data_IF_394803985717
#
_entry.id   IF_394803985717
#
_cell.length_a   1.000
_cell.length_b   1.000
_cell.length_c   1.000
_cell.angle_alpha   90.00
_cell.angle_beta   90.00
_cell.angle_gamma   90.00
#
_symmetry.space_group_name_H-M   'P 1'
#
loop_
_entity.id
_entity.type
_entity.pdbx_description
1 polymer ?
#
# COMPACT_ATOMS: atom_id res chain seq x y z
N UNK A 1 -4.85 -8.82 -16.23
CA UNK A 1 -5.59 -9.37 -15.03
C UNK A 1 -5.78 -7.25 -14.09
N UNK A 2 -7.04 -6.85 -14.12
CA UNK A 2 -7.01 -6.03 -13.29
C UNK A 2 -6.11 -5.53 -11.85
N UNK A 3 -5.92 -4.32 -11.59
CA UNK A 3 -5.51 -4.27 -10.13
C UNK A 3 -6.30 -4.60 -9.12
N UNK A 4 -7.31 -4.64 -9.53
CA UNK A 4 -8.52 -5.12 -8.57
C UNK A 4 -8.63 -5.90 -8.23
N UNK A 5 -8.33 -7.18 -9.13
CA UNK A 5 -8.27 -8.58 -8.85
C UNK A 5 -6.94 -9.00 -8.70
N UNK A 6 -5.80 -8.44 -8.63
CA UNK A 6 -4.87 -8.47 -8.23
C UNK A 6 -4.64 -8.31 -6.43
N UNK A 7 -5.38 -7.33 -5.73
CA UNK A 7 -5.56 -7.39 -4.65
C UNK A 7 -6.84 -8.49 -4.04
N UNK A 8 -7.57 -8.36 -4.55
CA UNK A 8 -8.62 -9.21 -4.25
C UNK A 8 -8.05 -10.53 -3.80
N UNK A 9 -7.19 -11.17 -5.02
CA UNK A 9 -6.58 -12.46 -4.72
C UNK A 9 -5.16 -12.52 -3.99
N UNK A 10 -4.38 -11.63 -4.05
CA UNK A 10 -3.67 -11.40 -3.27
C UNK A 10 -3.93 -11.19 -1.50
N UNK A 11 -4.59 -10.17 -1.55
CA UNK A 11 -5.37 -10.06 0.54
C UNK A 11 -5.99 -10.42 0.71
N UNK A 12 -7.37 -10.63 0.02
CA UNK A 12 -8.51 -10.73 0.79
C UNK A 12 -8.34 -12.38 0.55
N UNK A 13 -7.88 -12.70 -0.66
CA UNK A 13 -7.62 -14.09 -0.65
C UNK A 13 -6.99 -14.73 0.65
N UNK A 14 -6.15 -14.06 0.67
CA UNK A 14 -5.51 -14.53 2.35
C UNK A 14 -6.02 -14.16 3.05
N UNK A 15 -6.25 -13.46 3.82
CA UNK A 15 -7.71 -12.97 4.88
C UNK A 15 -8.89 -13.65 5.34
N UNK A 16 -9.46 -14.59 3.87
CA UNK A 16 -10.04 -15.20 3.91
C UNK A 16 -10.04 -16.52 4.29
N UNK A 17 -8.70 -17.05 3.96
CA UNK A 17 -7.75 -18.44 4.10
C UNK A 17 -7.68 -17.95 5.59
N UNK A 18 -7.28 -17.27 6.05
CA UNK A 18 -6.48 -17.07 7.65
C UNK A 18 -7.66 -17.06 8.21
N UNK A 19 -8.77 -16.57 8.24
CA UNK A 19 -9.97 -15.96 9.15
C UNK A 19 -10.75 -17.70 9.32
N UNK A 20 -10.84 -18.22 8.23
CA UNK A 20 -11.21 -19.77 7.89
C UNK A 20 -10.10 -20.66 8.93
N UNK A 21 -9.37 -20.35 8.67
CA UNK A 21 -8.59 -21.21 9.27
C UNK A 21 -8.34 -21.23 10.66
N UNK A 22 -8.59 -20.32 11.28
CA UNK A 22 -8.50 -19.29 12.49
C UNK A 22 -9.75 -20.11 13.35
N UNK A 23 -10.91 -19.81 12.55
CA UNK A 23 -11.97 -20.71 13.06
C UNK A 23 -11.63 -22.23 13.81
N UNK A 24 -11.05 -22.66 12.74
CA UNK A 24 -10.88 -24.25 13.18
C UNK A 24 -9.57 -24.59 14.19
N UNK A 25 -8.85 -23.75 13.96
CA UNK A 25 -7.52 -23.77 14.98
C UNK A 25 -7.82 -23.33 16.17
N UNK A 26 -8.20 -22.18 16.44
CA UNK A 26 -8.69 -21.62 18.01
C UNK A 26 -9.49 -22.61 18.89
N UNK A 27 -9.93 -23.50 18.68
CA UNK A 27 -10.61 -24.62 19.39
C UNK A 27 -9.91 -25.62 20.17
N UNK A 28 -8.88 -25.82 19.46
CA UNK A 28 -7.94 -26.81 19.24
C UNK A 28 -6.23 -26.31 19.98
N UNK A 29 -6.30 -24.49 20.22
CA UNK A 29 -5.24 -24.06 20.64
C UNK A 29 -3.90 -24.51 20.15
N UNK A 30 -3.76 -24.83 18.72
CA UNK A 30 -2.29 -25.07 17.85
C UNK A 30 -2.61 -24.67 16.54
N UNK A 31 -1.82 -24.21 16.03
CA UNK A 31 -2.00 -24.25 14.99
C UNK A 31 -0.49 -23.24 13.94
N UNK A 32 0.00 -23.34 12.87
CA UNK A 32 0.94 -22.63 11.97
C UNK A 32 -0.07 -21.87 10.38
N UNK A 33 0.00 -21.19 10.05
CA UNK A 33 -0.86 -20.32 9.37
C UNK A 33 0.64 -19.57 8.34
N UNK A 34 0.73 -20.25 6.91
CA UNK A 34 2.03 -19.75 6.50
C UNK A 34 1.10 -18.70 4.86
N UNK A 35 1.55 -17.63 4.97
CA UNK A 35 1.07 -17.03 3.97
C UNK A 35 2.78 -16.39 2.78
N UNK A 36 2.42 -16.58 1.46
CA UNK A 36 3.12 -16.52 0.93
C UNK A 36 3.17 -14.91 0.00
N UNK A 37 4.53 -13.93 0.66
CA UNK A 37 4.18 -12.89 0.45
C UNK A 37 5.60 -12.61 -1.06
N UNK A 38 6.33 -11.65 -0.90
CA UNK A 38 6.91 -11.57 -1.64
C UNK A 38 8.43 -10.56 -1.35
N UNK A 39 9.39 -10.49 -1.83
CA UNK A 39 10.63 -9.39 -1.26
C UNK A 39 10.43 -8.24 -1.84
N UNK A 40 9.33 -8.27 -2.92
CA UNK A 40 7.75 -6.68 -2.93
C UNK A 40 7.19 -6.22 -1.63
N UNK A 41 6.93 -7.12 -0.92
CA UNK A 41 6.36 -6.82 0.59
C UNK A 41 7.40 -5.82 1.62
N UNK A 42 8.60 -5.95 1.27
CA UNK A 42 9.43 -4.96 1.79
C UNK A 42 10.18 -3.98 0.81
N UNK A 43 10.52 -3.90 -0.22
CA UNK A 43 11.01 -3.59 -1.48
C UNK A 43 10.01 -2.79 -2.17
N UNK A 44 10.72 -1.67 -2.81
CA UNK A 44 9.60 -0.92 -3.80
C UNK A 44 10.12 -1.19 -5.22
N UNK A 45 9.86 -0.91 -6.56
CA UNK A 45 10.39 -1.53 -7.89
C UNK A 45 10.58 -2.03 -8.53
N UNK A 46 10.12 -3.48 -8.25
CA UNK A 46 9.91 -4.84 -8.90
C UNK A 46 8.63 -5.24 -9.04
N UNK A 47 7.44 -4.23 -9.16
CA UNK A 47 6.71 -5.38 -9.67
C UNK A 47 5.50 -4.05 -9.62
N UNK A 48 4.41 -4.30 -10.44
CA UNK A 48 3.00 -3.18 -10.29
C UNK A 48 2.81 -2.51 -9.00
N UNK A 49 2.29 -1.50 -8.93
CA UNK A 49 1.84 -0.54 -7.59
C UNK A 49 0.73 -1.92 -7.16
N UNK A 50 -0.15 -2.45 -7.94
CA UNK A 50 -1.28 -3.21 -7.40
C UNK A 50 -0.49 -4.52 -6.68
N UNK A 51 0.34 -4.83 -6.96
CA UNK A 51 1.45 -6.20 -6.82
C UNK A 51 1.94 -5.84 -5.27
N UNK A 52 3.11 -4.87 -5.73
CA UNK A 52 3.63 -4.24 -4.59
C UNK A 52 2.76 -4.07 -3.34
N UNK A 53 1.98 -3.55 -3.55
CA UNK A 53 0.86 -2.98 -2.20
C UNK A 53 0.40 -4.20 -1.95
N UNK A 54 -0.22 -5.07 -2.16
CA UNK A 54 -0.67 -5.65 -1.97
C UNK A 54 0.01 -7.33 -0.95
N UNK A 55 1.35 -7.23 -2.10
CA UNK A 55 2.46 -7.74 -1.07
C UNK A 55 3.04 -7.03 0.00
N UNK A 56 2.87 -6.06 0.54
CA UNK A 56 3.36 -5.38 2.15
C UNK A 56 1.74 -5.56 2.86
N UNK A 57 0.72 -5.34 2.66
CA UNK A 57 -0.66 -5.60 2.78
C UNK A 57 -0.35 -7.26 3.57
N UNK A 58 -0.05 -8.09 2.53
CA UNK A 58 -0.19 -9.85 3.39
C UNK A 58 1.04 -9.92 4.52
N UNK A 59 2.19 -9.04 4.69
CA UNK A 59 3.05 -8.84 5.87
C UNK A 59 2.45 -8.30 6.75
N UNK A 60 1.80 -6.97 6.57
CA UNK A 60 0.80 -6.71 7.49
C UNK A 60 0.09 -6.96 7.98
N UNK A 61 -0.87 -8.37 7.95
CA UNK A 61 -1.91 -9.23 7.92
C UNK A 61 -1.13 -9.91 8.43
N UNK A 62 -0.35 -10.36 8.02
CA UNK A 62 0.93 -11.68 9.18
C UNK A 62 1.06 -11.15 10.17
N UNK A 63 1.36 -9.96 10.60
CA UNK A 63 1.71 -9.30 11.69
C UNK A 63 0.60 -9.47 13.05
N UNK A 64 -0.50 -8.60 12.28
CA UNK A 64 -2.00 -8.28 13.06
C UNK A 64 -2.36 -9.70 14.00
N UNK A 65 -2.29 -11.21 13.12
CA UNK A 65 -3.02 -11.50 12.71
C UNK A 65 -2.07 -12.35 14.05
N UNK A 66 -0.55 -12.68 13.87
CA UNK A 66 0.28 -13.16 15.12
C UNK A 66 0.15 -12.72 16.28
N UNK A 67 -0.29 -11.30 16.25
CA UNK A 67 -0.24 -10.98 17.34
C UNK A 67 -1.38 -10.89 18.52
N UNK A 68 -2.76 -11.06 17.23
CA UNK A 68 -4.21 -11.74 17.95
C UNK A 68 -3.78 -13.05 18.43
N UNK A 69 -3.82 -14.24 17.44
CA UNK A 69 -3.90 -15.31 17.80
C UNK A 69 -3.12 -16.57 18.22
N UNK A 70 -1.59 -15.54 18.47
CA UNK A 70 -0.76 -16.13 19.49
C UNK A 70 -1.18 -16.50 20.80
N UNK A 71 -2.16 -15.74 21.79
CA UNK A 71 -2.75 -16.71 23.20
C UNK A 71 -3.46 -17.73 22.11
N UNK A 72 -3.73 -18.24 21.49
CA UNK A 72 -4.40 -19.32 21.12
C UNK A 72 -3.59 -20.41 20.57
N UNK A 73 -2.02 -20.10 20.89
CA UNK A 73 -0.80 -21.01 20.69
C UNK A 73 -0.57 -21.11 18.69
N UNK A 74 -1.79 -20.22 18.32
CA UNK A 74 -1.25 -20.02 16.49
C UNK A 74 0.16 -18.98 15.85
N UNK A 75 0.25 -19.75 15.40
CA UNK A 75 1.52 -18.50 14.66
C UNK A 75 0.83 -18.30 13.34
N UNK A 76 1.38 -17.38 12.83
CA UNK A 76 1.40 -16.69 11.75
C UNK A 76 2.60 -16.00 10.91
N UNK A 77 2.51 -16.65 9.83
CA UNK A 77 4.42 -16.18 9.28
C UNK A 77 4.09 -15.67 7.72
N UNK A 78 5.06 -15.37 7.31
CA UNK A 78 5.13 -14.76 5.72
C UNK A 78 6.93 -15.69 5.01
N UNK A 79 6.19 -15.83 3.99
CA UNK A 79 7.39 -15.95 2.58
C UNK A 79 7.96 -14.94 2.20
N UNK A 80 8.89 -14.28 2.31
CA UNK A 80 9.31 -13.12 1.13
C UNK A 80 10.13 -14.02 0.19
N UNK A 81 10.02 -14.82 -0.66
CA UNK A 81 10.92 -15.20 -2.19
C UNK A 81 11.16 -13.96 -2.70
N UNK A 82 12.47 -13.88 -3.20
CA UNK A 82 12.86 -13.38 -4.91
C UNK A 82 12.31 -14.10 -5.96
N UNK A 83 12.11 -13.69 -7.11
CA UNK A 83 12.18 -13.66 -8.41
C UNK A 83 12.39 -15.61 -8.62
N UNK A 84 11.31 -16.44 -8.38
CA UNK A 84 12.36 -17.68 -8.34
C UNK A 84 11.33 -18.37 -10.34
N UNK A 85 12.21 -18.56 -11.16
CA UNK A 85 12.17 -19.39 -12.52
C UNK A 85 10.79 -20.22 -11.97
N UNK A 86 9.96 -19.46 -12.36
CA UNK A 86 8.61 -20.32 -12.48
C UNK A 86 7.66 -19.85 -14.07
N UNK A 87 6.72 -21.12 -14.47
CA UNK A 87 5.76 -20.72 -15.69
C UNK A 87 5.31 -19.41 -15.28
N UNK A 88 4.61 -18.96 -13.60
CA UNK A 88 4.22 -17.21 -13.69
C UNK A 88 5.28 -16.37 -13.70
N UNK A 89 6.67 -16.43 -13.37
CA UNK A 89 7.85 -15.44 -13.46
C UNK A 89 8.30 -15.17 -15.33
N UNK A 90 7.99 -16.33 -15.94
CA UNK A 90 8.72 -16.26 -17.00
C UNK A 90 7.52 -15.93 -18.21
N UNK A 91 5.96 -15.59 -17.79
CA UNK A 91 5.08 -14.68 -18.23
C UNK A 91 5.24 -13.03 -18.36
N UNK A 92 5.76 -13.39 -16.67
CA UNK A 92 6.26 -11.69 -16.40
C UNK A 92 6.93 -10.61 -16.58
N UNK A 93 8.60 -11.40 -16.99
CA UNK A 93 9.06 -10.89 -16.99
C UNK A 93 10.21 -11.29 -18.20
N UNK A 94 10.09 -10.58 -19.24
CA UNK A 94 11.04 -10.95 -20.32
C UNK A 94 12.94 -11.15 -20.40
N UNK A 95 13.19 -12.29 -21.22
CA UNK A 95 14.10 -12.85 -20.89
C UNK A 95 15.38 -12.32 -20.35
N UNK A 96 15.48 -11.03 -20.94
CA UNK A 96 16.53 -10.24 -20.32
C UNK A 96 16.87 -9.39 -19.21
N UNK A 97 15.32 -9.34 -18.39
CA UNK A 97 15.34 -8.95 -16.90
C UNK A 97 15.30 -9.99 -15.74
N UNK A 98 15.32 -11.04 -16.51
CA UNK A 98 15.38 -12.57 -15.78
C UNK A 98 17.02 -12.28 -15.33
N UNK A 99 17.35 -12.72 -16.45
CA UNK A 99 19.03 -12.28 -16.59
C UNK A 99 19.60 -11.44 -15.53
N UNK A 100 19.09 -10.33 -15.58
CA UNK A 100 19.61 -8.84 -14.50
C UNK A 100 19.36 -9.50 -12.96
N UNK A 101 18.51 -10.34 -12.61
CA UNK A 101 18.13 -10.82 -11.19
C UNK A 101 19.60 -11.10 -10.74
N UNK A 102 20.03 -10.34 -10.14
CA UNK A 102 21.36 -10.72 -9.42
C UNK A 102 21.36 -11.32 -7.90
N UNK A 103 22.04 -12.49 -7.79
CA UNK A 103 22.02 -12.97 -6.67
C UNK A 103 23.29 -12.55 -6.06
N UNK A 104 24.14 -12.48 -5.07
CA UNK A 104 25.11 -12.65 -4.61
C UNK A 104 25.77 -13.59 -4.51
N UNK A 105 25.08 -14.99 -4.22
CA UNK A 105 25.86 -16.06 -3.75
C UNK A 105 25.78 -16.84 -5.33
N UNK A 106 27.00 -16.56 -5.55
CA UNK A 106 27.25 -17.27 -6.70
C UNK A 106 27.39 -19.08 -7.11
N UNK A 107 26.20 -19.79 -7.95
CA UNK A 107 25.90 -20.75 -8.13
C UNK A 107 24.91 -21.47 -7.59
N UNK A 108 24.44 -20.80 -6.85
CA UNK A 108 23.17 -21.17 -5.79
C UNK A 108 21.83 -20.22 -6.22
N UNK A 109 21.50 -20.86 -7.97
CA UNK A 109 20.12 -20.66 -7.92
C UNK A 109 18.86 -20.48 -6.65
N UNK A 110 17.76 -19.73 -6.60
CA UNK A 110 16.70 -20.05 -5.90
C UNK A 110 15.88 -20.73 -6.69
N UNK A 111 15.47 -21.97 -5.78
CA UNK A 111 14.72 -22.80 -6.90
C UNK A 111 13.14 -22.85 -5.91
N UNK A 112 12.19 -23.53 -6.43
CA UNK A 112 10.93 -23.73 -6.05
C UNK A 112 10.95 -24.47 -4.73
N UNK A 113 11.88 -25.47 -4.56
CA UNK A 113 12.42 -26.34 -3.16
C UNK A 113 12.78 -25.62 -2.21
N UNK A 114 13.50 -24.45 -2.26
CA UNK A 114 14.23 -23.50 -1.44
C UNK A 114 12.81 -22.76 -0.53
N UNK A 115 11.77 -22.22 -1.17
CA UNK A 115 10.71 -21.81 -0.63
C UNK A 115 9.62 -22.70 0.21
N UNK A 116 9.74 -24.24 -0.37
CA UNK A 116 9.46 -25.12 -0.07
C UNK A 116 9.90 -25.47 1.27
N UNK A 117 11.03 -25.72 1.50
CA UNK A 117 11.68 -25.94 2.76
C UNK A 117 11.88 -24.78 3.58
N UNK A 118 11.83 -23.65 3.48
CA UNK A 118 11.84 -22.38 4.08
C UNK A 118 10.04 -22.40 4.80
N UNK A 119 8.57 -23.39 4.24
CA UNK A 119 7.36 -23.48 4.09
C UNK A 119 7.49 -24.66 5.43
N UNK A 120 8.34 -25.41 4.91
CA UNK A 120 8.64 -26.80 6.38
C UNK A 120 8.88 -26.42 7.21
N UNK A 121 9.38 -25.91 7.26
CA UNK A 121 10.38 -25.02 8.73
C UNK A 121 9.56 -24.44 9.47
N UNK A 122 9.11 -23.32 8.52
CA UNK A 122 7.42 -22.66 9.57
C UNK A 122 6.09 -23.31 9.77
N UNK A 123 6.12 -24.16 9.03
CA UNK A 123 4.96 -25.22 9.46
C UNK A 123 5.49 -26.23 10.64
N UNK A 124 6.44 -26.38 11.11
CA UNK A 124 7.02 -27.18 11.84
C UNK A 124 7.07 -26.77 13.19
N UNK A 125 7.87 -27.50 14.16
CA UNK A 125 7.41 -27.33 15.61
C UNK A 125 9.35 -26.47 15.96
N UNK A 126 9.99 -27.09 14.98
CA UNK A 126 11.31 -26.69 14.59
C UNK A 126 11.37 -24.99 14.66
N UNK A 127 10.04 -24.40 14.76
CA UNK A 127 10.06 -22.73 14.38
C UNK A 127 8.73 -22.25 15.75
N UNK A 128 8.51 -22.71 16.36
CA UNK A 128 8.10 -23.16 17.49
C UNK A 128 7.68 -21.44 18.39
N UNK A 129 8.77 -21.05 18.18
CA UNK A 129 8.80 -19.63 18.66
C UNK A 129 9.05 -18.39 18.09
N UNK A 130 8.78 -18.56 16.37
CA UNK A 130 8.68 -17.75 15.36
C UNK A 130 7.27 -17.28 14.61
N UNK A 131 6.97 -15.98 14.97
CA UNK A 131 5.68 -15.87 14.84
C UNK A 131 5.45 -14.31 14.44
N UNK A 132 4.89 -14.01 13.39
CA UNK A 132 4.82 -12.43 12.97
C UNK A 132 5.96 -12.35 12.11
N UNK A 133 6.65 -13.15 11.74
CA UNK A 133 8.01 -13.11 11.03
C UNK A 133 7.89 -13.14 9.46
N UNK A 134 8.58 -12.19 8.84
CA UNK A 134 8.40 -12.40 7.19
C UNK A 134 9.69 -13.09 7.56
N UNK A 135 9.74 -13.99 6.72
CA UNK A 135 11.12 -15.05 6.64
C UNK A 135 11.36 -14.56 4.67
N UNK A 136 12.39 -13.77 4.70
CA UNK A 136 12.75 -14.06 2.94
C UNK A 136 13.76 -14.39 2.65
N UNK A 137 13.46 -15.17 1.66
CA UNK A 137 14.69 -16.20 0.70
C UNK A 137 14.77 -15.79 -0.79
N UNK A 138 15.97 -15.20 -0.42
CA UNK A 138 16.18 -13.64 -1.76
C UNK A 138 17.56 -14.16 -1.88
N UNK A 139 18.75 -14.69 -1.11
CA UNK A 139 20.05 -14.87 -1.32
C UNK A 139 20.76 -13.86 -1.37
N UNK A 140 20.25 -12.99 -0.49
CA UNK A 140 21.01 -11.62 -0.57
C UNK A 140 21.14 -10.50 -1.73
N UNK A 141 20.47 -9.49 -2.07
CA UNK A 141 21.19 -9.04 -3.26
C UNK A 141 21.99 -7.91 -2.87
N UNK A 142 23.32 -7.15 -4.05
CA UNK A 142 23.72 -5.98 -3.74
C UNK A 142 22.84 -4.75 -3.36
N UNK A 143 22.91 -3.83 -2.48
CA UNK A 143 22.09 -2.34 -2.48
C UNK A 143 23.63 -2.01 -2.56
N UNK A 144 24.06 -1.10 -3.66
CA UNK A 144 24.51 0.33 -3.46
C UNK A 144 23.36 1.57 -3.32
N UNK A 145 23.64 1.58 -2.05
CA UNK A 145 22.94 2.48 -1.60
C UNK A 145 23.54 3.77 -1.51
N UNK A 146 23.45 4.58 -2.30
CA UNK A 146 23.68 6.10 -2.19
C UNK A 146 23.10 6.79 -2.55
N UNK A 147 22.12 7.81 -0.85
CA UNK A 147 22.68 9.28 -0.89
C UNK A 147 21.92 9.90 0.56
N UNK A 148 22.75 10.36 1.75
CA UNK A 148 22.15 10.92 2.56
C UNK A 148 22.21 12.56 2.27
N UNK A 149 21.28 12.87 2.97
CA UNK A 149 21.16 14.78 2.91
C UNK A 149 20.18 14.92 3.89
N UNK A 150 20.53 15.48 4.82
CA UNK A 150 19.84 16.56 5.70
C UNK A 150 20.12 17.96 5.38
N UNK A 151 18.76 18.24 5.76
CA UNK A 151 18.73 19.96 5.89
C UNK A 151 17.56 20.66 6.64
N UNK A 152 17.83 22.04 7.00
CA UNK A 152 17.93 22.92 8.11
C UNK A 152 16.37 23.47 8.13
N UNK A 153 16.03 24.32 9.31
CA UNK A 153 14.64 24.84 9.46
C UNK A 153 15.29 26.00 9.10
N UNK A 154 14.25 26.92 8.27
CA UNK A 154 14.10 28.40 8.03
C UNK A 154 12.68 28.30 7.63
N UNK A 155 11.39 29.22 8.30
CA UNK A 155 10.18 29.46 7.89
C UNK A 155 10.61 30.31 6.47
N UNK A 156 9.97 29.35 5.63
CA UNK A 156 9.98 30.14 4.16
C UNK A 156 8.66 29.60 4.15
N UNK A 157 7.68 30.33 3.03
CA UNK A 157 6.44 30.08 2.43
C UNK A 157 6.40 28.65 1.42
N UNK A 158 7.62 27.85 2.25
CA UNK A 158 7.80 26.17 1.57
C UNK A 158 7.10 26.17 0.26
N UNK A 159 6.04 26.51 -0.09
CA UNK A 159 4.87 26.22 -1.00
C UNK A 159 4.42 27.42 -1.87
N UNK A 160 5.15 28.06 -1.84
CA UNK A 160 4.58 29.69 -2.73
C UNK A 160 4.47 29.16 -4.22
N UNK A 161 3.34 29.54 -4.77
CA UNK A 161 2.83 29.27 -5.99
C UNK A 161 2.35 27.77 -5.78
N UNK A 162 2.58 27.09 -5.37
CA UNK A 162 2.31 25.67 -5.48
C UNK A 162 0.87 25.52 -5.45
N UNK A 163 0.12 24.24 -6.37
CA UNK A 163 -1.44 24.09 -6.10
C UNK A 163 -1.12 22.61 -5.64
N UNK A 164 -2.05 22.21 -4.32
CA UNK A 164 -2.15 21.06 -3.85
C UNK A 164 -3.64 20.44 -3.91
N UNK A 165 -3.53 18.85 -3.95
CA UNK A 165 -4.78 17.93 -3.75
C UNK A 165 -4.99 17.32 -2.53
N UNK A 166 -5.68 17.32 -1.43
CA UNK A 166 -5.40 16.85 -0.86
C UNK A 166 -6.80 15.92 -0.92
N UNK A 167 -7.03 14.72 -0.20
CA UNK A 167 -8.14 13.99 -0.14
C UNK A 167 -8.39 13.95 1.20
N UNK A 168 -9.88 13.64 1.75
CA UNK A 168 -10.38 13.76 3.57
C UNK A 168 -9.55 14.89 4.12
N UNK A 169 -10.04 15.62 3.52
CA UNK A 169 -9.98 17.35 3.94
C UNK A 169 -10.25 18.34 4.93
N UNK A 170 -11.46 17.24 4.94
CA UNK A 170 -12.91 18.18 5.67
C UNK A 170 -12.64 18.24 6.80
N UNK A 171 -11.70 17.25 7.55
CA UNK A 171 -11.95 17.33 9.00
C UNK A 171 -10.31 16.85 9.40
N UNK A 172 -9.70 16.84 10.65
CA UNK A 172 -9.04 16.16 11.53
C UNK A 172 -7.12 16.83 10.96
N UNK A 173 -6.81 15.54 10.27
CA UNK A 173 -5.53 15.49 10.10
C UNK A 173 -5.26 16.15 8.42
N UNK A 174 -6.74 15.51 7.45
CA UNK A 174 -6.50 16.50 6.53
C UNK A 174 -6.55 17.97 6.32
N UNK A 175 -7.06 18.34 7.13
CA UNK A 175 -7.46 19.87 7.42
C UNK A 175 -6.19 20.65 8.17
N UNK A 176 -5.69 19.91 8.90
CA UNK A 176 -4.79 20.74 9.59
C UNK A 176 -3.54 20.75 8.17
N UNK A 177 -3.16 19.16 7.24
CA UNK A 177 -2.16 19.53 6.32
C UNK A 177 -2.91 20.54 5.87
N UNK A 178 -4.39 20.73 4.79
CA UNK A 178 -4.80 22.04 4.36
C UNK A 178 -4.27 23.12 4.55
N UNK A 179 -4.71 23.66 6.19
CA UNK A 179 -4.61 24.66 6.44
C UNK A 179 -2.81 25.48 6.61
N UNK A 180 -2.38 24.02 6.85
CA UNK A 180 -0.60 24.51 7.06
C UNK A 180 0.17 25.06 5.45
N UNK A 181 -0.86 24.16 4.37
CA UNK A 181 0.06 24.42 3.35
C UNK A 181 -0.07 25.60 2.51
N UNK A 182 -1.79 26.30 2.62
CA UNK A 182 -2.08 27.54 2.44
C UNK A 182 -1.34 28.42 3.44
N UNK A 183 -0.80 28.19 4.59
CA UNK A 183 0.23 28.94 5.42
C UNK A 183 1.55 29.17 4.42
N UNK A 184 1.99 28.14 4.11
CA UNK A 184 3.21 27.90 3.49
C UNK A 184 2.92 28.31 2.05
N UNK A 185 2.12 29.24 1.46
CA UNK A 185 1.96 29.64 0.38
C UNK A 185 1.16 29.17 -0.96
N UNK A 186 0.85 27.90 -0.46
CA UNK A 186 -0.16 26.85 -1.58
C UNK A 186 -1.54 27.08 -2.03
N UNK A 187 -1.82 27.65 -2.92
CA UNK A 187 -3.64 26.89 -3.37
C UNK A 187 -4.22 25.90 -3.12
N UNK A 188 -4.73 25.29 -1.90
CA UNK A 188 -5.42 24.12 -1.43
C UNK A 188 -6.54 24.02 -1.99
N UNK A 189 -7.02 22.59 -2.77
CA UNK A 189 -8.45 22.03 -2.94
C UNK A 189 -8.32 21.12 -2.26
N UNK A 190 -9.50 20.79 -1.93
CA UNK A 190 -10.45 19.95 -0.32
C UNK A 190 -10.85 19.48 -0.96
N UNK A 191 -10.34 18.05 -1.24
CA UNK A 191 -11.40 17.06 -1.92
C UNK A 191 -12.26 15.76 -0.83
N UNK A 192 -13.07 15.93 -0.54
CA UNK A 192 -13.82 15.23 0.54
C UNK A 192 -15.65 14.64 0.27
N UNK A 193 -15.98 13.75 0.82
CA UNK A 193 -17.22 13.27 0.59
C UNK A 193 -18.43 14.25 1.83
N UNK A 194 -17.73 15.06 3.03
CA UNK A 194 -18.49 15.92 3.41
C UNK A 194 -18.47 16.99 2.77
N UNK A 195 -19.07 17.78 2.04
CA UNK A 195 -19.48 18.83 1.52
C UNK A 195 -19.54 20.25 2.04
N UNK A 196 -20.57 20.38 3.13
CA UNK A 196 -20.74 21.25 3.87
C UNK A 196 -19.56 21.51 5.39
N UNK A 197 -18.92 20.57 5.44
CA UNK A 197 -17.97 21.15 6.25
C UNK A 197 -16.53 20.92 5.21
N UNK A 198 -16.58 20.41 4.18
CA UNK A 198 -15.23 20.72 3.22
C UNK A 198 -16.00 22.45 2.94
N UNK A 199 -16.80 22.89 2.32
CA UNK A 199 -17.16 24.28 2.31
C UNK A 199 -17.07 25.47 3.48
N UNK A 200 -17.12 24.82 4.47
CA UNK A 200 -17.33 25.47 5.72
C UNK A 200 -15.14 25.81 6.10
N UNK A 201 -14.91 24.94 5.70
CA UNK A 201 -13.17 25.10 5.92
C UNK A 201 -12.77 25.76 4.82
N UNK A 202 -13.45 25.66 3.40
CA UNK A 202 -12.51 26.89 2.61
C UNK A 202 -12.84 28.13 2.64
N UNK A 203 -14.24 28.31 3.73
CA UNK A 203 -15.13 29.24 4.00
C UNK A 203 -13.65 29.74 4.77
N UNK A 204 -13.26 29.12 5.46
CA UNK A 204 -12.16 29.43 7.01
C UNK A 204 -10.91 29.95 6.52
N UNK A 205 -10.60 29.27 5.57
CA UNK A 205 -9.23 29.16 4.86
C UNK A 205 -8.77 30.92 3.97
N UNK A 206 -10.52 30.94 2.97
CA UNK A 206 -10.29 32.37 2.75
C UNK A 206 -10.70 31.32 0.91
N UNK A 207 -11.53 31.86 0.30
CA UNK A 207 -12.16 31.46 -1.25
C UNK A 207 -11.11 31.42 -2.11
N UNK A 208 -9.98 32.73 -1.96
CA UNK A 208 -8.67 33.11 -2.58
C UNK A 208 -7.96 31.93 -3.14
N UNK A 209 -7.70 30.98 -1.60
CA UNK A 209 -6.81 30.56 -1.03
C UNK A 209 -7.06 29.06 -1.19
N UNK A 210 -8.44 28.87 -0.80
CA UNK A 210 -9.22 27.42 -0.89
C UNK A 210 -10.65 26.98 -1.62
N UNK A 211 -10.59 26.48 -2.32
CA UNK A 211 -11.82 25.88 -2.80
C UNK A 211 -12.01 24.19 -2.41
N UNK A 212 -13.50 23.93 -2.56
CA UNK A 212 -14.06 22.62 -2.18
C UNK A 212 -14.46 21.84 -3.90
N UNK A 213 -13.82 20.37 -3.62
CA UNK A 213 -14.36 19.64 -4.95
C UNK A 213 -15.38 18.31 -4.02
N UNK A 214 -16.71 17.79 -3.68
CA UNK A 214 -17.30 16.78 -4.03
C UNK A 214 -16.18 14.96 -4.59
N UNK A 215 -15.63 14.34 -3.64
CA UNK A 215 -14.89 13.28 -4.34
C UNK A 215 -14.54 12.52 -2.98
N UNK A 216 -15.41 11.40 -3.90
CA UNK A 216 -15.47 9.42 -2.81
C UNK A 216 -14.27 9.18 -3.81
N UNK A 217 -13.50 8.96 -2.94
CA UNK A 217 -12.05 8.61 -3.75
C UNK A 217 -12.11 6.84 -3.81
N UNK A 218 -13.54 5.91 -3.56
CA UNK A 218 -13.70 5.10 -3.59
C UNK A 218 -13.96 4.75 -5.50
N UNK A 219 -14.36 5.83 -5.73
CA UNK A 219 -14.59 5.76 -7.44
C UNK A 219 -13.67 6.59 -7.88
N UNK A 220 -12.95 6.22 -8.86
CA UNK A 220 -12.05 6.66 -9.71
C UNK A 220 -12.49 7.86 -10.60
N UNK A 221 -13.65 8.06 -11.17
CA UNK A 221 -14.14 8.91 -12.04
C UNK A 221 -14.46 10.14 -11.01
N UNK A 222 -14.16 10.22 -10.06
CA UNK A 222 -14.14 11.48 -8.74
C UNK A 222 -12.68 12.19 -9.12
N UNK A 223 -11.92 10.80 -8.41
CA UNK A 223 -10.46 11.49 -8.56
C UNK A 223 -10.16 12.18 -10.08
N UNK A 224 -10.60 11.56 -10.76
CA UNK A 224 -10.00 12.32 -11.98
C UNK A 224 -10.93 13.19 -11.99
N UNK A 225 -11.62 13.64 -11.93
CA UNK A 225 -12.43 14.83 -12.15
C UNK A 225 -11.54 16.06 -11.26
N UNK A 226 -11.66 15.06 -10.49
CA UNK A 226 -10.90 16.48 -8.80
C UNK A 226 -9.36 16.42 -9.56
N UNK A 227 -8.95 15.90 -10.30
CA UNK A 227 -7.81 16.47 -11.28
C UNK A 227 -7.69 17.41 -12.14
N UNK A 228 -8.82 16.91 -12.63
CA UNK A 228 -8.71 17.77 -14.04
C UNK A 228 -9.31 19.45 -13.74
N UNK A 229 -10.66 19.39 -12.70
CA UNK A 229 -10.85 20.56 -12.36
C UNK A 229 -9.75 21.26 -11.92
N UNK A 230 -8.89 20.70 -11.19
CA UNK A 230 -7.98 21.61 -10.74
C UNK A 230 -6.84 22.11 -11.57
N UNK A 231 -6.59 21.24 -12.98
CA UNK A 231 -5.56 21.84 -13.59
C UNK A 231 -6.04 22.41 -14.89
N UNK A 232 -7.80 22.98 -14.84
CA UNK A 232 -8.85 23.86 -15.69
C UNK A 232 -8.13 24.82 -14.51
N UNK A 233 -8.48 25.32 -13.28
CA UNK A 233 -8.75 26.39 -12.65
C UNK A 233 -7.51 26.53 -12.15
N UNK A 234 -6.55 26.08 -12.19
CA UNK A 234 -5.00 26.54 -11.62
C UNK A 234 -4.41 26.40 -12.35
N UNK A 235 -4.18 25.58 -13.83
CA UNK A 235 -3.12 25.38 -15.17
C UNK A 235 -2.17 24.11 -14.84
N UNK A 236 -1.93 23.64 -13.44
CA UNK A 236 -1.47 22.67 -12.81
C UNK A 236 -1.82 22.30 -11.91
N UNK A 237 -1.30 20.98 -10.99
CA UNK A 237 -1.06 20.54 -10.16
C UNK A 237 0.58 20.02 -9.58
N UNK A 238 0.54 20.62 -8.22
CA UNK A 238 1.77 20.45 -8.21
C UNK A 238 2.34 18.97 -6.70
N UNK A 239 1.13 18.99 -5.92
CA UNK A 239 1.30 18.34 -4.82
C UNK A 239 0.01 17.72 -4.56
N UNK A 240 -0.28 16.04 -4.51
CA UNK A 240 -1.21 15.35 -4.24
C UNK A 240 -0.84 14.83 -2.71
N UNK A 241 -2.14 14.96 -1.80
CA UNK A 241 -2.11 14.29 -0.69
C UNK A 241 -2.99 13.40 -0.21
N UNK A 242 -2.51 12.02 -0.64
CA UNK A 242 -3.88 11.39 -0.56
C UNK A 242 -4.15 10.84 1.23
N UNK A 243 -4.85 11.43 1.56
CA UNK A 243 -4.93 11.58 3.28
C UNK A 243 -6.19 10.57 3.57
N UNK A 244 -7.38 10.77 2.45
CA UNK A 244 -8.41 10.12 2.51
C UNK A 244 -8.23 8.48 3.24
N UNK A 245 -8.99 8.27 4.63
CA UNK A 245 -9.32 6.66 5.19
C UNK A 245 -10.28 6.62 5.95
N UNK A 246 -11.02 5.07 6.12
CA UNK A 246 -11.50 5.30 6.69
C UNK A 246 -11.08 3.53 7.92
N UNK A 247 -12.02 3.35 8.77
CA UNK A 247 -11.10 2.21 10.15
C UNK A 247 -12.58 1.81 9.58
N UNK A 248 -12.40 0.34 10.47
CA UNK A 248 -13.37 -0.39 11.36
C UNK A 248 -13.89 -0.53 12.41
N UNK A 249 -15.10 -0.59 13.20
CA UNK A 249 -14.99 -1.04 14.42
C UNK A 249 -13.89 -2.00 14.95
N UNK A 250 -13.49 -1.71 16.27
CA UNK A 250 -12.25 -2.48 16.72
C UNK A 250 -13.24 -3.66 16.92
N UNK A 251 -12.67 -5.01 15.69
CA UNK A 251 -12.95 -6.65 16.41
C UNK A 251 -11.51 -6.64 17.36
N UNK A 252 -12.08 -7.45 18.02
CA UNK A 252 -10.41 -8.56 18.59
C UNK A 252 -10.43 -9.56 18.12
N UNK A 253 -11.13 -10.32 17.48
CA UNK A 253 -10.69 -11.39 16.53
C UNK A 253 -10.72 -11.61 15.02
N UNK A 254 -9.97 -11.91 14.48
CA UNK A 254 -10.24 -12.61 12.56
C UNK A 254 -11.19 -12.90 12.45
N UNK A 255 -11.98 -13.74 13.43
CA UNK A 255 -13.22 -14.75 12.97
C UNK A 255 -14.82 -13.87 13.02
N UNK A 256 -14.78 -12.62 13.68
CA UNK A 256 -15.47 -11.97 13.72
C UNK A 256 -15.44 -10.49 12.79
N UNK A 257 -14.37 -10.65 12.18
CA UNK A 257 -14.27 -9.91 10.92
C UNK A 257 -15.29 -10.27 9.70
N UNK A 258 -15.91 -9.66 9.20
CA UNK A 258 -16.83 -10.09 7.71
C UNK A 258 -15.81 -9.57 6.33
N UNK A 259 -16.24 -10.19 5.16
CA UNK A 259 -15.36 -9.95 4.07
C UNK A 259 -15.92 -8.49 3.46
N UNK A 260 -17.33 -7.98 3.52
CA UNK A 260 -17.61 -6.77 3.15
C UNK A 260 -16.78 -5.54 3.58
N UNK A 261 -16.79 -5.68 5.00
CA UNK A 261 -15.96 -4.55 5.77
C UNK A 261 -14.27 -4.75 5.22
N UNK A 262 -14.03 -5.59 5.43
CA UNK A 262 -12.48 -5.61 5.13
C UNK A 262 -12.27 -5.22 3.75
N UNK A 263 -12.43 -5.79 2.75
CA UNK A 263 -13.16 -4.83 1.42
C UNK A 263 -13.13 -3.64 1.08
N UNK A 264 -14.27 -2.92 1.62
CA UNK A 264 -14.04 -1.76 1.99
C UNK A 264 -13.05 -0.79 1.89
N UNK A 265 -12.59 -1.36 3.40
CA UNK A 265 -11.35 -0.46 4.44
C UNK A 265 -10.46 -0.71 3.09
N UNK A 266 -9.62 -2.29 2.41
CA UNK A 266 -9.11 -1.97 1.56
C UNK A 266 -9.14 -0.86 0.49
N UNK A 267 -10.70 -1.07 -0.45
CA UNK A 267 -10.90 -0.32 -1.31
C UNK A 267 -10.79 1.25 -1.24
N UNK A 268 -10.74 1.71 0.28
CA UNK A 268 -10.84 3.13 0.52
C UNK A 268 -9.42 3.57 0.89
N UNK A 269 -8.48 2.43 1.70
CA UNK A 269 -7.27 2.83 1.82
C UNK A 269 -6.33 2.05 1.50
N UNK A 270 -6.63 1.37 0.26
CA UNK A 270 -5.13 0.73 -0.45
C UNK A 270 -5.22 1.01 -2.23
N UNK A 271 -6.83 0.71 -2.61
CA UNK A 271 -6.74 0.49 -4.46
C UNK A 271 -7.15 1.80 -4.92
N UNK A 272 -8.17 3.04 -3.64
CA UNK A 272 -8.53 4.09 -4.52
C UNK A 272 -7.66 4.73 -4.90
N UNK A 273 -6.25 4.98 -4.30
CA UNK A 273 -5.01 5.45 -5.17
C UNK A 273 -4.08 5.18 -6.16
N UNK A 274 -4.65 3.70 -6.58
CA UNK A 274 -3.97 2.96 -7.65
C UNK A 274 -4.71 2.83 -8.59
N UNK A 275 -5.82 3.30 -8.90
CA UNK A 275 -6.41 3.44 -10.04
C UNK A 275 -6.09 4.88 -11.10
N UNK A 276 -4.97 4.35 -11.40
CA UNK A 276 -4.07 5.48 -12.69
C UNK A 276 -4.23 4.32 -13.71
N UNK A 277 -5.91 4.28 -14.61
CA UNK A 277 -5.59 3.42 -15.56
C UNK A 277 -5.65 4.51 -17.10
N UNK A 278 -4.68 4.55 -17.49
CA UNK A 278 -4.78 5.42 -18.76
C UNK A 278 -4.21 6.63 -19.02
N UNK A 279 -3.00 7.08 -18.01
CA UNK A 279 -2.71 8.50 -19.15
C UNK A 279 -1.57 7.78 -20.24
N UNK A 280 -2.69 8.26 -21.07
CA UNK A 280 -1.43 7.98 -22.82
C UNK A 280 -0.04 8.81 -22.31
N UNK A 281 0.29 8.64 -22.53
CA UNK A 281 2.05 8.98 -22.89
C UNK A 281 1.69 9.94 -23.78
N UNK A 282 1.86 11.59 -23.75
CA UNK A 282 1.75 12.41 -24.61
C UNK A 282 3.30 13.07 -23.58
N UNK A 283 4.35 13.10 -24.51
CA UNK A 283 6.13 13.78 -25.04
C UNK A 283 6.74 14.26 -23.63
N UNK A 284 7.99 13.67 -23.82
CA UNK A 284 9.06 14.26 -23.81
C UNK A 284 9.45 15.31 -23.01
N UNK A 285 9.55 15.61 -21.28
CA UNK A 285 10.36 16.66 -20.32
C UNK A 285 11.59 15.94 -20.98
N UNK A 286 11.78 16.61 -21.99
CA UNK A 286 13.40 17.07 -22.28
C UNK A 286 13.73 17.90 -23.34
N UNK A 287 13.64 19.49 -22.85
CA UNK A 287 14.22 20.64 -23.36
C UNK A 287 13.53 21.77 -22.79
N UNK A 288 14.73 21.90 -21.83
CA UNK A 288 15.29 23.33 -22.11
C UNK A 288 15.95 23.71 -20.37
#
# INVERSE_FOLDING_TARGET
MSSETIVNVTTAGVFFGTKHAARVMIPTCTGSIIAIASTCGILGGFGTHAYVSSKHAVVGLAKNVAAELGQFQIRMNCISPHVVPTAMAEKLLNGDQLSRVYYNMKGKDLREQDVAEAALFLASDESKYVSGHNLVVDGVRKYTSLHTSLYSYIEHFRLEGKVALITGASRGLGESIARMFAKHGAKVVIADILDDLGQSVCEDMGLEVASFIHCDVSDESDIENAVNTIVEKHGKLDIMVNNAGILDPPKLSIVDNNALDFERVIKVNLTCTQSWSELKKEKDCASS
#
